data_IF_242241771926
#
_entry.id   IF_242241771926
#
_cell.length_a   1.000
_cell.length_b   1.000
_cell.length_c   1.000
_cell.angle_alpha   90.00
_cell.angle_beta   90.00
_cell.angle_gamma   90.00
#
_symmetry.space_group_name_H-M   'P 1'
#
loop_
_entity.id
_entity.type
_entity.pdbx_description
1 polymer ?
#
# COMPACT_ATOMS: atom_id res chain seq x y z
N UNK A 1 -22.91 -4.27 -9.22
CA UNK A 1 -22.08 -4.34 -9.36
C UNK A 1 -20.36 -4.01 -10.04
N UNK A 2 -20.66 -4.01 -11.75
CA UNK A 2 -19.82 -3.28 -12.79
C UNK A 2 -19.82 -1.58 -12.48
N UNK A 3 -20.57 -0.92 -12.18
CA UNK A 3 -21.03 0.23 -11.50
C UNK A 3 -20.42 0.74 -10.72
N UNK A 4 -20.05 -0.20 -9.78
CA UNK A 4 -19.58 0.07 -8.73
C UNK A 4 -18.07 0.10 -8.53
N UNK A 5 -17.66 -1.00 -9.81
CA UNK A 5 -16.11 -1.47 -10.31
C UNK A 5 -15.65 -0.13 -11.10
N UNK A 6 -16.72 0.19 -11.71
CA UNK A 6 -16.59 1.84 -12.18
C UNK A 6 -16.16 2.56 -11.90
N UNK A 7 -17.41 2.88 -10.78
CA UNK A 7 -16.52 4.09 -9.47
C UNK A 7 -15.06 3.86 -9.75
N UNK A 8 -14.61 2.84 -8.71
CA UNK A 8 -12.90 2.25 -8.24
C UNK A 8 -12.46 2.53 -9.64
N UNK A 9 -12.69 2.32 -10.72
CA UNK A 9 -11.67 2.43 -11.51
C UNK A 9 -11.50 4.03 -12.27
N UNK A 10 -12.36 4.82 -11.55
CA UNK A 10 -12.43 6.22 -12.07
C UNK A 10 -11.53 7.12 -10.70
N UNK A 11 -11.14 6.52 -9.80
CA UNK A 11 -10.31 6.78 -9.04
C UNK A 11 -8.58 6.54 -8.97
N UNK A 12 -8.37 5.35 -10.09
CA UNK A 12 -7.48 4.99 -9.91
C UNK A 12 -6.48 6.16 -11.18
N UNK A 13 -7.19 7.15 -11.22
CA UNK A 13 -6.28 7.76 -12.09
C UNK A 13 -5.38 8.98 -11.38
N UNK A 14 -3.99 8.67 -12.07
CA UNK A 14 -2.92 9.49 -12.17
C UNK A 14 -2.17 8.88 -10.27
N UNK A 15 -1.78 7.48 -9.97
CA UNK A 15 -1.39 7.00 -8.81
C UNK A 15 -0.14 6.70 -9.56
N UNK A 16 0.88 7.90 -9.03
CA UNK A 16 2.74 7.13 -9.37
C UNK A 16 3.28 6.42 -8.22
N UNK A 17 3.69 5.71 -8.29
CA UNK A 17 4.35 4.47 -7.08
C UNK A 17 5.90 4.96 -7.30
N UNK A 18 6.18 4.66 -6.25
CA UNK A 18 8.02 4.02 -6.22
C UNK A 18 8.75 3.90 -7.58
N UNK A 19 9.84 3.69 -8.50
CA UNK A 19 10.52 2.85 -9.07
C UNK A 19 10.48 1.45 -8.35
N UNK A 20 10.83 1.49 -7.03
CA UNK A 20 11.25 0.08 -6.60
C UNK A 20 10.11 -0.83 -7.09
N UNK A 21 10.59 -2.28 -7.25
CA UNK A 21 9.66 -3.34 -7.31
C UNK A 21 8.79 -3.35 -8.45
N UNK A 22 8.69 -1.96 -9.50
CA UNK A 22 8.06 -1.79 -10.40
C UNK A 22 8.04 -2.80 -11.59
N UNK A 23 8.95 -3.68 -11.45
CA UNK A 23 8.90 -4.77 -12.12
C UNK A 23 8.51 -5.92 -11.75
N UNK A 24 8.39 -5.89 -10.45
CA UNK A 24 8.19 -7.48 -9.65
C UNK A 24 6.29 -6.86 -9.57
N UNK A 25 6.22 -6.37 -8.42
CA UNK A 25 4.95 -6.59 -7.54
C UNK A 25 4.52 -4.57 -7.66
N UNK A 26 5.45 -3.92 -7.32
CA UNK A 26 5.03 -2.55 -7.49
C UNK A 26 5.32 -2.68 -6.32
N UNK A 27 5.04 -1.20 -5.47
CA UNK A 27 5.58 -0.30 -4.23
C UNK A 27 4.28 -1.04 -3.06
N UNK A 28 4.56 -1.66 -2.21
CA UNK A 28 3.85 -2.51 -1.12
C UNK A 28 3.71 -1.31 -0.23
N UNK A 29 2.15 -1.81 -0.07
CA UNK A 29 1.80 -0.46 0.86
C UNK A 29 1.44 -1.07 2.37
N UNK A 30 1.98 -0.21 3.24
CA UNK A 30 1.71 -0.38 4.58
C UNK A 30 0.68 -1.44 5.03
N UNK A 31 0.68 -2.35 4.89
CA UNK A 31 -0.61 -2.92 6.03
C UNK A 31 -1.30 -2.32 6.77
N UNK A 32 -2.55 -2.19 6.84
CA UNK A 32 -3.05 -1.45 8.28
C UNK A 32 -3.45 0.20 7.60
N UNK A 33 -2.68 0.84 6.78
CA UNK A 33 -3.09 1.97 5.99
C UNK A 33 -3.73 3.20 6.35
N UNK A 34 -4.66 3.45 7.38
CA UNK A 34 -4.94 4.28 7.89
C UNK A 34 -4.36 5.42 8.02
N UNK A 35 -5.14 6.71 7.85
CA UNK A 35 -4.12 8.03 8.47
C UNK A 35 -3.93 8.14 9.67
N UNK A 36 -4.19 6.99 10.72
CA UNK A 36 -4.38 7.51 12.08
C UNK A 36 -3.22 6.35 12.02
N UNK A 37 -2.74 5.58 11.58
CA UNK A 37 -1.85 4.61 11.80
C UNK A 37 -1.01 5.66 11.04
N UNK A 38 -0.97 5.66 10.02
CA UNK A 38 0.29 6.74 9.41
C UNK A 38 0.76 7.31 9.95
N UNK A 39 0.06 8.71 10.78
CA UNK A 39 0.40 9.34 12.00
C UNK A 39 1.37 9.24 12.85
N UNK A 40 1.36 7.64 13.26
CA UNK A 40 2.24 7.02 14.28
C UNK A 40 3.31 6.26 13.71
N UNK A 41 3.58 6.78 12.89
CA UNK A 41 4.79 5.60 12.07
C UNK A 41 4.11 4.62 11.71
N UNK A 42 2.76 4.03 11.40
CA UNK A 42 1.91 2.58 11.45
C UNK A 42 2.33 1.89 12.60
N UNK A 43 2.44 1.96 13.97
CA UNK A 43 2.67 1.75 15.17
C UNK A 43 1.10 1.59 15.34
N UNK A 44 0.65 0.54 16.13
CA UNK A 44 -0.32 0.88 17.35
C UNK A 44 -1.51 0.16 16.58
N UNK A 45 -1.43 -1.74 16.02
CA UNK A 45 -2.20 -2.35 15.68
C UNK A 45 -2.52 -3.14 17.08
N UNK A 46 -2.06 -2.97 18.02
CA UNK A 46 -2.40 -3.42 19.40
C UNK A 46 -3.16 -2.64 20.05
N UNK A 47 -3.32 -1.14 19.58
CA UNK A 47 -3.94 -0.53 20.40
C UNK A 47 -5.43 -0.38 20.01
N UNK A 48 -6.64 -0.50 21.10
CA UNK A 48 -7.93 -0.51 21.47
C UNK A 48 -8.68 0.82 21.73
N UNK A 49 -9.54 0.83 21.17
CA UNK A 49 -10.88 1.82 21.10
C UNK A 49 -11.85 1.88 19.71
N UNK A 50 -12.69 2.30 20.32
CA UNK A 50 -14.16 2.77 19.45
C UNK A 50 -13.13 3.83 17.68
N UNK A 51 -12.06 4.11 18.27
CA UNK A 51 -11.63 5.41 17.05
C UNK A 51 -10.89 4.74 16.27
N UNK A 52 -10.20 3.28 15.96
CA UNK A 52 -9.53 2.58 15.67
C UNK A 52 -10.04 1.88 14.92
N UNK A 53 -10.62 1.48 14.49
CA UNK A 53 -11.64 0.41 13.41
C UNK A 53 -11.04 -0.59 13.40
N UNK A 54 -11.31 -1.15 12.04
CA UNK A 54 -10.53 -2.21 11.93
C UNK A 54 -8.97 -2.30 11.59
N UNK A 55 -8.27 -3.49 11.34
CA UNK A 55 -7.01 -3.71 11.31
C UNK A 55 -6.70 -5.11 10.16
N UNK A 56 -6.12 -4.85 9.58
CA UNK A 56 -6.29 -6.18 8.36
C UNK A 56 -4.94 -6.79 8.92
N UNK A 57 -4.17 -6.21 9.27
CA UNK A 57 -2.74 -6.67 10.23
C UNK A 57 -3.27 -7.48 11.64
N UNK A 58 -4.19 -6.62 12.61
CA UNK A 58 -4.36 -7.71 13.65
C UNK A 58 -6.47 -7.58 13.94
N UNK A 59 -7.02 -8.55 13.05
CA UNK A 59 -8.26 -8.69 12.72
C UNK A 59 -8.57 -9.10 14.38
N UNK A 60 -8.03 -9.38 15.56
CA UNK A 60 -8.77 -9.52 16.75
C UNK A 60 -9.04 -8.17 17.09
N UNK A 61 -8.35 -7.31 17.22
CA UNK A 61 -8.54 -5.86 17.74
C UNK A 61 -10.01 -5.30 17.62
N UNK A 62 -10.62 -5.69 16.04
CA UNK A 62 -12.22 -5.59 16.12
C UNK A 62 -13.31 -6.26 16.81
N UNK A 63 -12.75 -7.45 17.99
CA UNK A 63 -13.83 -7.72 18.98
C UNK A 63 -13.84 -6.89 20.01
N UNK A 64 -13.08 -5.21 20.28
CA UNK A 64 -13.43 -4.48 21.38
C UNK A 64 -13.73 -3.42 20.99
N UNK A 65 -14.33 -3.30 19.41
CA UNK A 65 -14.91 -2.31 18.87
C UNK A 65 -16.36 -2.40 19.80
N UNK A 66 -17.13 -1.25 20.14
CA UNK A 66 -18.29 -0.79 20.74
C UNK A 66 -18.94 -0.52 19.76
N UNK A 67 -18.86 0.24 18.79
CA UNK A 67 -19.18 1.13 17.70
C UNK A 67 -19.62 0.82 16.42
N UNK A 68 -20.03 0.82 15.55
CA UNK A 68 -19.70 0.96 13.95
C UNK A 68 -18.88 1.89 13.36
N UNK A 69 -17.78 1.71 13.21
CA UNK A 69 -17.08 2.18 12.62
C UNK A 69 -16.51 2.21 11.58
N UNK A 70 -16.28 3.67 10.47
CA UNK A 70 -15.91 3.19 9.11
C UNK A 70 -14.69 4.57 9.11
N UNK A 71 -13.38 3.77 8.51
CA UNK A 71 -12.65 4.61 8.00
C UNK A 71 -12.59 5.06 6.25
N UNK A 72 -12.51 5.96 5.55
CA UNK A 72 -11.92 6.22 4.66
C UNK A 72 -10.62 6.92 4.31
N UNK A 73 -9.68 6.97 3.34
CA UNK A 73 -8.35 7.18 3.68
C UNK A 73 -7.75 7.60 2.17
N UNK A 74 -7.20 8.78 2.24
CA UNK A 74 -6.81 9.57 0.97
C UNK A 74 -5.19 9.89 1.51
N UNK A 75 -4.35 9.21 0.19
CA UNK A 75 -3.07 9.52 0.59
C UNK A 75 -3.01 10.85 -1.01
N UNK A 76 -1.39 11.50 -0.68
CA UNK A 76 -0.73 12.55 -1.71
C UNK A 76 0.42 12.01 -1.33
N UNK A 77 1.93 11.61 -1.96
CA UNK A 77 3.15 11.59 -2.00
C UNK A 77 3.75 12.04 -3.16
N UNK A 78 4.90 12.51 -2.80
CA UNK A 78 5.58 13.25 -3.79
C UNK A 78 6.92 12.50 -3.30
N UNK A 79 7.67 11.91 -4.62
CA UNK A 79 8.94 11.35 -4.48
C UNK A 79 10.29 12.18 -5.75
N UNK A 80 10.81 11.65 -5.26
CA UNK A 80 12.76 12.11 -5.64
C UNK A 80 13.51 11.44 -5.51
N UNK A 81 13.82 11.03 -6.77
CA UNK A 81 14.39 9.73 -6.95
C UNK A 81 15.62 10.20 -7.77
N UNK A 82 16.44 9.63 -7.57
CA UNK A 82 17.92 9.53 -8.31
C UNK A 82 18.33 8.12 -8.33
N UNK A 83 19.05 8.03 -9.75
CA UNK A 83 19.51 7.11 -10.09
C UNK A 83 21.05 7.10 -11.25
N UNK A 84 21.83 6.76 -10.99
CA UNK A 84 23.10 6.90 -11.63
C UNK A 84 23.26 8.58 -12.66
N UNK A 85 22.83 9.56 -12.18
CA UNK A 85 23.01 10.77 -12.55
C UNK A 85 21.91 11.73 -12.92
N UNK A 86 20.75 10.61 -12.85
CA UNK A 86 19.20 10.93 -13.53
C UNK A 86 18.42 10.74 -12.12
N UNK A 87 17.93 12.16 -12.17
CA UNK A 87 16.70 12.52 -11.27
C UNK A 87 15.12 12.50 -12.08
N UNK A 88 14.31 11.92 -11.03
CA UNK A 88 13.35 11.91 -11.39
C UNK A 88 12.13 12.48 -10.24
N UNK A 89 11.40 12.86 -10.19
CA UNK A 89 10.08 13.78 -9.61
C UNK A 89 8.75 12.77 -9.86
N UNK A 90 8.16 12.59 -8.74
CA UNK A 90 7.27 11.13 -9.12
C UNK A 90 5.77 12.08 -8.16
N UNK A 91 4.34 12.33 -8.34
CA UNK A 91 3.34 12.17 -7.36
C UNK A 91 2.41 11.32 -7.50
N UNK A 92 1.77 10.91 -6.63
CA UNK A 92 0.61 9.94 -6.17
C UNK A 92 -0.73 10.68 -5.33
N UNK A 93 -1.74 10.36 -6.02
CA UNK A 93 -2.77 10.06 -5.24
C UNK A 93 -3.10 8.54 -5.29
N UNK A 94 -3.70 8.66 -4.26
CA UNK A 94 -4.18 6.97 -3.88
C UNK A 94 -5.53 7.17 -2.69
N UNK A 95 -5.91 6.16 -2.88
CA UNK A 95 -7.39 5.93 -1.63
C UNK A 95 -6.58 4.77 -1.33
N UNK A 96 -5.73 4.76 -0.25
CA UNK A 96 -5.06 3.27 0.74
C UNK A 96 -5.73 2.34 1.26
N UNK A 97 -7.15 2.81 1.64
CA UNK A 97 -8.10 1.81 2.76
C UNK A 97 -9.35 2.86 2.53
N UNK A 98 -10.20 1.85 2.58
CA UNK A 98 -11.71 1.88 2.73
C UNK A 98 -11.94 0.76 4.15
N UNK A 99 -12.38 1.26 5.28
CA UNK A 99 -12.87 0.09 6.39
C UNK A 99 -14.66 0.30 6.59
N UNK A 100 -14.39 -0.74 7.20
CA UNK A 100 -15.98 -0.59 7.78
C UNK A 100 -15.85 -1.72 9.07
N UNK A 101 -16.81 -1.52 10.25
CA UNK A 101 -16.79 -2.77 11.28
C UNK A 101 -18.15 -1.98 12.21
N UNK A 102 -18.70 -3.57 12.35
CA UNK A 102 -20.09 -3.23 13.16
C UNK A 102 -19.58 -4.36 13.92
N UNK A 103 -20.04 -4.12 15.46
CA UNK A 103 -20.04 -4.50 16.37
C UNK A 103 -21.51 -5.33 16.50
N UNK A 104 -21.39 -6.92 17.13
CA UNK A 104 -22.39 -7.71 17.05
C UNK A 104 -22.76 -8.36 18.42
N UNK A 105 -21.78 -7.25 19.60
CA UNK A 105 -22.55 -7.50 20.63
C UNK A 105 -21.93 -8.56 21.28
N UNK A 106 -22.92 -9.95 22.01
CA UNK A 106 -22.11 -11.57 22.11
C UNK A 106 -21.45 -12.18 21.22
N UNK A 107 -21.88 -11.93 20.45
CA UNK A 107 -21.41 -12.47 18.82
C UNK A 107 -20.40 -11.92 18.33
N UNK A 108 -19.41 -11.42 18.87
CA UNK A 108 -18.55 -10.11 18.34
C UNK A 108 -18.32 -9.47 17.42
N UNK A 109 -17.70 -9.15 16.40
CA UNK A 109 -17.55 -8.20 15.64
C UNK A 109 -17.23 -8.50 13.88
N UNK A 110 -17.42 -7.31 12.80
CA UNK A 110 -17.71 -8.12 11.67
C UNK A 110 -17.06 -6.87 11.21
N UNK A 111 -16.41 -7.04 10.05
CA UNK A 111 -15.57 -5.76 9.32
C UNK A 111 -15.48 -6.31 7.93
N UNK A 112 -15.53 -5.39 7.03
CA UNK A 112 -14.90 -5.05 5.41
C UNK A 112 -13.78 -4.25 5.58
N UNK A 113 -12.48 -4.85 5.01
CA UNK A 113 -12.11 -3.30 4.11
C UNK A 113 -11.44 -3.53 2.81
N UNK A 114 -11.22 -3.24 2.30
CA UNK A 114 -10.94 -2.35 1.06
C UNK A 114 -9.77 -2.34 1.21
N UNK A 115 -8.76 -2.25 0.55
CA UNK A 115 -6.72 -2.07 1.27
C UNK A 115 -6.50 -1.83 -0.26
N UNK A 116 -5.32 -1.19 -0.52
CA UNK A 116 -4.18 -1.06 -1.61
C UNK A 116 -3.34 -1.79 -0.87
N UNK A 117 -2.90 -2.66 -1.93
CA UNK A 117 -1.81 -3.79 -1.55
C UNK A 117 -0.78 -3.40 -1.86
N UNK A 118 -0.44 -3.37 -3.58
CA UNK A 118 0.58 -3.13 -4.06
C UNK A 118 0.29 -1.48 -5.15
N UNK A 119 0.86 -0.54 -5.41
CA UNK A 119 0.78 0.60 -6.37
C UNK A 119 2.03 0.44 -7.27
N UNK A 120 1.93 0.41 -8.75
CA UNK A 120 2.60 0.12 -10.07
C UNK A 120 2.15 1.77 -11.03
N UNK A 121 2.40 2.46 -10.30
CA UNK A 121 1.91 3.82 -11.18
C UNK A 121 3.30 5.15 -11.52
N UNK A 122 3.68 4.80 -12.62
CA UNK A 122 4.69 5.64 -12.54
C UNK A 122 4.71 6.30 -14.19
N UNK A 123 5.53 7.17 -14.46
CA UNK A 123 5.32 7.73 -15.41
C UNK A 123 6.56 8.54 -15.73
N UNK A 124 7.40 8.20 -16.92
CA UNK A 124 8.90 8.77 -17.44
C UNK A 124 8.90 9.53 -18.60
N UNK A 125 9.36 10.85 -18.74
CA UNK A 125 9.05 10.84 -20.75
C UNK A 125 10.93 11.54 -19.81
N UNK A 126 11.38 10.93 -21.27
CA UNK A 126 12.88 11.39 -21.02
C UNK A 126 13.39 11.29 -22.80
N UNK A 127 14.54 12.26 -22.98
CA UNK A 127 14.85 12.68 -24.19
C UNK A 127 16.13 11.57 -24.71
N UNK A 128 15.80 10.66 -25.50
CA UNK A 128 17.21 9.95 -26.00
C UNK A 128 18.30 10.86 -26.96
N UNK A 129 18.81 11.45 -26.68
CA UNK A 129 19.77 12.52 -27.54
C UNK A 129 20.53 11.38 -28.50
N UNK A 130 21.19 9.81 -28.11
CA UNK A 130 21.84 9.45 -28.83
C UNK A 130 20.57 9.24 -30.04
N UNK A 131 19.57 8.95 -29.73
CA UNK A 131 18.44 8.55 -31.03
C UNK A 131 17.58 9.39 -31.82
N UNK A 132 17.81 10.53 -31.14
CA UNK A 132 16.72 11.76 -31.51
C UNK A 132 15.67 11.56 -31.37
N UNK A 133 15.15 10.64 -30.42
CA UNK A 133 13.79 10.53 -29.94
C UNK A 133 13.38 10.34 -28.46
N UNK A 134 12.22 10.88 -28.46
CA UNK A 134 11.96 10.80 -26.89
C UNK A 134 10.88 9.43 -26.58
N UNK A 135 11.26 8.83 -25.59
CA UNK A 135 11.28 7.71 -24.60
C UNK A 135 9.56 8.07 -23.51
N UNK A 136 8.58 7.64 -23.85
CA UNK A 136 7.67 7.81 -22.71
C UNK A 136 8.06 6.45 -21.98
N UNK A 137 7.81 6.51 -20.48
CA UNK A 137 7.50 4.81 -20.16
C UNK A 137 6.00 5.24 -19.01
N UNK A 138 4.94 4.48 -19.14
CA UNK A 138 3.88 4.73 -18.16
C UNK A 138 3.77 3.53 -17.60
N UNK A 139 3.80 3.27 -16.44
CA UNK A 139 2.81 1.96 -15.58
C UNK A 139 1.69 2.85 -14.55
N UNK A 140 0.90 1.98 -14.96
CA UNK A 140 -0.67 2.37 -14.33
C UNK A 140 -1.36 1.03 -13.69
N UNK A 141 -1.60 1.28 -12.74
CA UNK A 141 -2.19 -0.11 -11.84
C UNK A 141 -1.85 -0.36 -10.31
N UNK A 142 -2.72 -0.94 -9.72
CA UNK A 142 -2.60 -1.42 -8.68
C UNK A 142 -3.51 -2.89 -8.35
N UNK A 143 -3.05 -3.59 -7.13
CA UNK A 143 -3.54 -4.22 -6.46
C UNK A 143 -4.18 -4.29 -5.31
N UNK A 144 -5.62 -4.74 -5.23
CA UNK A 144 -6.27 -4.53 -3.69
C UNK A 144 -6.63 -5.72 -3.45
N UNK A 145 -7.46 -5.64 -2.18
CA UNK A 145 -8.25 -6.48 -1.39
C UNK A 145 -8.92 -6.62 -1.02
N UNK A 146 -10.18 -7.16 -1.19
CA UNK A 146 -11.08 -6.79 -0.20
C UNK A 146 -11.36 -8.06 1.13
N UNK A 147 -11.48 -7.82 2.19
CA UNK A 147 -10.79 -7.84 3.24
C UNK A 147 -12.14 -8.45 3.89
N UNK A 148 -12.94 -9.32 4.33
CA UNK A 148 -14.10 -9.45 5.20
C UNK A 148 -13.01 -10.22 6.57
N UNK A 149 -13.44 -9.84 7.76
CA UNK A 149 -12.94 -9.81 9.30
C UNK A 149 -14.35 -10.66 9.80
N UNK A 150 -13.67 -11.26 11.00
CA UNK A 150 -14.68 -11.57 11.97
C UNK A 150 -13.76 -12.00 13.34
N UNK A 151 -14.17 -10.89 14.64
CA UNK A 151 -13.84 -10.96 15.52
C UNK A 151 -14.38 -11.65 16.53
N UNK A 152 -13.96 -12.34 18.16
CA UNK A 152 -14.81 -12.70 18.70
C UNK A 152 -14.08 -12.24 20.31
N UNK A 153 -14.32 -11.94 21.28
CA UNK A 153 -13.94 -11.94 22.79
C UNK A 153 -14.23 -13.37 23.46
N UNK A 154 -12.89 -14.03 23.82
CA UNK A 154 -13.42 -15.59 24.46
C UNK A 154 -14.20 -15.13 25.76
N UNK A 155 -15.19 -15.89 26.20
CA UNK A 155 -16.49 -15.46 27.29
C UNK A 155 -15.72 -15.85 28.70
N UNK A 156 -14.47 -16.52 28.85
CA UNK A 156 -13.83 -16.91 29.96
C UNK A 156 -12.73 -15.33 30.45
N UNK A 157 -12.20 -15.10 28.98
CA UNK A 157 -10.82 -14.38 29.59
C UNK A 157 -11.20 -12.85 28.82
N UNK A 158 -12.30 -12.24 29.42
CA UNK A 158 -12.66 -10.84 28.39
C UNK A 158 -11.23 -9.80 27.68
N UNK A 159 -10.31 -9.95 28.24
CA UNK A 159 -9.21 -9.04 28.00
C UNK A 159 -8.69 -10.16 26.39
N UNK A 160 -8.99 -11.22 26.18
CA UNK A 160 -8.21 -11.97 25.31
C UNK A 160 -9.54 -11.79 24.20
N UNK A 161 -9.05 -11.83 22.71
CA UNK A 161 -9.91 -11.40 21.05
C UNK A 161 -9.11 -12.40 20.58
N UNK A 162 -9.71 -13.17 19.82
CA UNK A 162 -9.53 -13.88 18.64
C UNK A 162 -10.26 -13.01 17.24
N UNK A 163 -9.31 -13.12 16.06
CA UNK A 163 -9.80 -12.38 14.82
C UNK A 163 -9.33 -13.49 14.01
N UNK A 164 -10.14 -13.30 12.45
CA UNK A 164 -10.00 -13.77 11.33
C UNK A 164 -10.51 -13.24 9.78
N UNK A 165 -9.76 -13.03 9.27
CA UNK A 165 -9.97 -12.52 7.74
C UNK A 165 -9.37 -13.15 7.10
N UNK A 166 -10.31 -12.93 5.56
CA UNK A 166 -9.70 -13.45 4.51
C UNK A 166 -9.40 -12.63 3.31
N UNK A 167 -8.19 -12.17 2.82
CA UNK A 167 -8.24 -11.64 1.45
C UNK A 167 -8.05 -12.20 0.36
N UNK A 168 -9.01 -11.40 -0.42
CA UNK A 168 -9.24 -11.73 -1.58
C UNK A 168 -8.55 -10.19 -2.71
N UNK A 169 -7.33 -11.19 -3.52
CA UNK A 169 -6.77 -10.14 -4.10
C UNK A 169 -7.10 -10.03 -5.80
N UNK A 170 -7.01 -8.84 -6.15
CA UNK A 170 -7.82 -8.18 -7.38
C UNK A 170 -6.90 -7.11 -7.82
N UNK A 171 -7.05 -6.89 -9.15
CA UNK A 171 -6.48 -5.66 -9.71
C UNK A 171 -5.63 -6.15 -11.02
N UNK A 172 -5.09 -5.18 -11.92
CA UNK A 172 -4.41 -5.22 -12.56
C UNK A 172 -3.96 -4.05 -13.14
N UNK A 173 -2.33 -4.29 -13.94
CA UNK A 173 -1.26 -3.07 -13.70
C UNK A 173 -0.82 -3.33 -15.65
N UNK A 174 -0.53 -2.15 -15.88
CA UNK A 174 -0.73 -1.32 -17.36
C UNK A 174 1.20 -0.83 -17.35
N UNK A 175 1.80 -1.48 -18.70
CA UNK A 175 3.01 -0.80 -18.96
C UNK A 175 2.95 -0.66 -20.37
N UNK A 176 3.23 0.55 -20.80
CA UNK A 176 3.28 1.80 -22.00
C UNK A 176 4.67 1.81 -22.04
N UNK A 177 4.85 1.55 -23.08
CA UNK A 177 6.22 1.87 -23.68
C UNK A 177 6.19 2.86 -24.93
N UNK A 178 6.34 4.06 -24.85
CA UNK A 178 6.41 5.03 -26.31
C UNK A 178 7.32 5.10 -27.16
N UNK A 179 7.56 4.72 -28.53
CA UNK A 179 8.95 5.66 -28.55
C UNK A 179 8.84 6.13 -29.50
N UNK A 180 8.76 7.62 -29.44
CA UNK A 180 8.47 8.62 -30.04
C UNK A 180 9.68 9.18 -31.06
N UNK A 181 9.72 8.69 -32.31
CA UNK A 181 10.96 9.47 -33.40
C UNK A 181 10.48 10.64 -34.25
N UNK A 182 11.20 11.57 -33.63
CA UNK A 182 11.07 13.26 -34.19
C UNK A 182 11.25 12.75 -35.58
N UNK A 183 9.81 12.71 -36.72
CA UNK A 183 10.30 12.44 -38.28
C UNK A 183 11.38 13.42 -38.51
N UNK A 184 11.61 14.36 -37.95
CA UNK A 184 12.78 15.73 -38.19
C UNK A 184 14.27 14.77 -38.23
N UNK A 185 14.35 13.70 -37.06
CA UNK A 185 15.75 13.21 -36.81
C UNK A 185 15.94 12.43 -37.46
N UNK A 186 15.19 11.27 -38.05
CA UNK A 186 15.04 10.03 -38.94
C UNK A 186 15.58 10.52 -40.62
N UNK A 187 15.31 11.68 -40.53
CA UNK A 187 15.60 12.30 -42.40
C UNK A 187 17.14 12.04 -42.27
N UNK A 188 18.03 11.92 -42.01
CA UNK A 188 19.87 11.36 -42.09
C UNK A 188 19.44 10.35 -42.88
N UNK A 189 19.12 10.71 -44.58
CA UNK A 189 19.77 9.48 -45.12
C UNK A 189 20.94 8.55 -44.83
N UNK A 190 21.82 8.49 -44.05
CA UNK A 190 22.43 7.33 -43.98
C UNK A 190 22.68 6.50 -42.58
N UNK A 191 22.21 7.00 -41.78
CA UNK A 191 21.79 6.21 -40.48
C UNK A 191 21.83 4.36 -40.69
N UNK A 192 22.59 3.63 -40.42
CA UNK A 192 22.40 1.96 -40.40
C UNK A 192 20.99 1.78 -39.77
N UNK A 193 20.82 2.90 -38.62
CA UNK A 193 19.69 2.26 -37.61
C UNK A 193 18.46 2.11 -38.12
N UNK A 194 18.31 2.94 -39.64
CA UNK A 194 17.15 3.53 -40.19
C UNK A 194 17.09 2.32 -41.17
N UNK A 195 17.93 1.59 -41.83
CA UNK A 195 17.85 0.62 -42.56
C UNK A 195 17.77 -0.88 -41.94
N UNK A 196 18.48 -1.31 -40.76
CA UNK A 196 17.66 -2.58 -40.30
C UNK A 196 17.50 -2.93 -38.95
N UNK A 197 16.12 -1.99 -38.42
CA UNK A 197 15.73 -2.65 -37.39
C UNK A 197 14.55 -1.91 -37.45
N UNK A 198 13.44 -2.75 -37.13
CA UNK A 198 11.90 -2.53 -37.18
C UNK A 198 12.33 -1.55 -35.55
N UNK A 199 11.94 -0.94 -35.53
CA UNK A 199 11.65 -0.37 -34.20
C UNK A 199 10.81 -0.19 -33.70
N UNK A 200 9.34 -0.80 -32.76
CA UNK A 200 7.88 -0.94 -32.48
C UNK A 200 7.93 0.32 -31.93
N UNK A 201 6.83 1.26 -32.14
CA UNK A 201 6.94 2.58 -31.62
C UNK A 201 5.89 2.48 -30.19
N UNK A 202 5.47 1.36 -30.06
CA UNK A 202 4.55 1.33 -29.02
C UNK A 202 4.45 -0.39 -28.72
N UNK A 203 4.71 -0.68 -26.82
CA UNK A 203 4.76 -1.26 -26.86
C UNK A 203 3.94 -1.17 -25.60
N UNK A 204 2.90 -2.13 -25.33
CA UNK A 204 1.74 -2.32 -24.48
C UNK A 204 1.95 -3.61 -23.97
N UNK A 205 1.70 -3.48 -22.29
CA UNK A 205 1.94 -5.07 -21.62
C UNK A 205 0.54 -4.57 -20.68
N UNK A 206 -0.43 -5.50 -20.49
CA UNK A 206 -1.09 -5.63 -19.35
C UNK A 206 -0.92 -6.73 -18.46
N UNK A 207 -1.00 -6.77 -17.59
CA UNK A 207 -0.74 -7.59 -16.34
C UNK A 207 -2.70 -8.02 -15.84
N UNK A 208 -2.57 -8.94 -15.58
CA UNK A 208 -4.18 -9.68 -15.53
C UNK A 208 -3.86 -10.31 -14.19
N UNK A 209 -4.20 -10.06 -13.26
CA UNK A 209 -4.32 -11.02 -11.89
C UNK A 209 -5.27 -12.36 -12.18
N UNK A 210 -4.99 -13.42 -12.09
CA UNK A 210 -6.02 -14.77 -12.18
C UNK A 210 -5.91 -15.28 -10.92
N UNK A 211 -7.47 -15.82 -11.29
CA UNK A 211 -8.23 -16.92 -10.32
C UNK A 211 -8.49 -16.03 -8.99
N UNK A 212 -8.52 -14.90 -8.94
CA UNK A 212 -8.70 -13.98 -7.63
C UNK A 212 -7.61 -14.80 -6.19
N UNK A 213 -6.70 -14.79 -6.10
CA UNK A 213 -6.46 -15.74 -5.13
C UNK A 213 -6.74 -15.21 -3.62
N UNK A 214 -7.10 -16.02 -2.88
CA UNK A 214 -7.15 -15.60 -1.99
C UNK A 214 -6.42 -16.23 -0.14
N UNK A 215 -5.70 -15.52 0.66
CA UNK A 215 -5.31 -15.78 1.88
C UNK A 215 -6.00 -15.43 2.64
N UNK A 216 -5.51 -15.75 4.50
CA UNK A 216 -6.04 -15.54 5.39
C UNK A 216 -5.02 -15.23 6.31
N UNK A 217 -5.30 -14.55 7.37
CA UNK A 217 -5.00 -13.93 8.32
C UNK A 217 -5.64 -14.40 9.87
N UNK A 218 -5.23 -14.90 10.74
CA UNK A 218 -5.56 -15.33 12.29
C UNK A 218 -4.85 -14.59 13.01
N UNK A 219 -5.61 -14.05 14.00
CA UNK A 219 -4.95 -12.91 14.98
C UNK A 219 -5.47 -13.55 16.62
N UNK A 220 -4.69 -13.37 17.39
CA UNK A 220 -4.84 -13.14 19.13
C UNK A 220 -4.45 -11.72 19.58
N UNK A 221 -5.05 -11.01 20.23
CA UNK A 221 -5.18 -10.11 21.00
C UNK A 221 -5.36 -10.29 22.63
N UNK A 222 -4.60 -9.33 23.47
CA UNK A 222 -4.24 -8.98 24.73
C UNK A 222 -4.81 -7.69 25.15
N UNK A 223 -5.97 -7.26 25.76
CA UNK A 223 -6.08 -5.76 26.38
C UNK A 223 -6.26 -6.01 27.89
N UNK A 224 -4.82 -5.39 28.55
CA UNK A 224 -5.04 -4.97 29.68
C UNK A 224 -5.66 -3.58 30.00
N UNK A 225 -5.11 -3.03 30.94
CA UNK A 225 -5.27 -1.91 31.32
C UNK A 225 -4.38 -0.75 31.31
N UNK A 226 -3.17 -1.27 30.99
CA UNK A 226 -2.04 -0.63 30.57
C UNK A 226 -1.00 -0.99 29.40
N UNK A 227 -1.27 -2.35 29.51
CA UNK A 227 -0.92 -3.11 28.21
C UNK A 227 -1.81 -3.43 27.34
N UNK A 228 -1.79 -3.40 26.14
CA UNK A 228 -2.33 -4.00 24.63
C UNK A 228 -1.02 -4.96 23.77
N UNK A 229 -1.47 -6.04 24.08
CA UNK A 229 -0.48 -6.96 22.75
C UNK A 229 -1.02 -7.67 21.66
N UNK A 230 -0.46 -8.01 20.90
CA UNK A 230 -1.19 -8.80 19.53
C UNK A 230 -0.13 -9.23 19.13
N UNK A 231 -0.58 -10.78 18.28
CA UNK A 231 0.25 -11.44 17.78
C UNK A 231 -1.03 -11.36 16.28
N UNK A 232 -0.19 -12.15 15.20
CA UNK A 232 -0.93 -12.49 13.92
C UNK A 232 -0.61 -13.20 13.31
N UNK A 233 -0.74 -14.21 12.04
CA UNK A 233 -0.11 -14.78 11.30
C UNK A 233 -0.80 -14.91 10.29
N UNK A 234 -0.49 -14.56 9.01
CA UNK A 234 -1.34 -14.42 7.76
C UNK A 234 -0.16 -15.86 6.66
N UNK A 235 -1.26 -16.25 6.02
CA UNK A 235 -1.02 -17.22 5.31
C UNK A 235 -0.51 -17.16 4.07
N UNK A 236 0.60 -17.21 3.37
CA UNK A 236 1.29 -17.48 1.83
C UNK A 236 0.62 -17.12 1.22
N UNK A 237 0.72 -17.10 -0.48
CA UNK A 237 -0.68 -17.56 -1.35
C UNK A 237 0.55 -17.20 -2.43
N UNK A 238 -0.14 -18.08 -3.68
CA UNK A 238 0.45 -17.53 -5.10
C UNK A 238 -0.39 -16.69 -6.07
N UNK A 239 0.83 -16.05 -6.76
CA UNK A 239 -0.25 -14.58 -7.13
C UNK A 239 0.11 -15.53 -9.16
N UNK A 240 -0.53 -15.38 -9.97
CA UNK A 240 -1.03 -15.81 -11.30
C UNK A 240 -0.84 -14.83 -11.65
N UNK A 241 -0.02 -13.71 -12.46
CA UNK A 241 -0.48 -12.91 -13.53
C UNK A 241 -0.40 -13.52 -15.15
N UNK A 242 -0.94 -13.35 -15.70
CA UNK A 242 -1.27 -13.15 -17.21
C UNK A 242 -0.61 -11.75 -17.77
N UNK A 243 0.46 -12.09 -18.35
CA UNK A 243 0.60 -10.82 -19.32
C UNK A 243 0.46 -10.77 -20.96
N UNK A 244 0.16 -9.97 -21.42
CA UNK A 244 -0.03 -9.73 -22.69
C UNK A 244 0.28 -8.48 -23.10
N UNK A 245 1.26 -8.78 -24.19
CA UNK A 245 2.13 -7.82 -24.63
C UNK A 245 1.46 -7.80 -26.05
N UNK A 246 1.40 -6.38 -26.31
CA UNK A 246 1.01 -6.03 -27.74
C UNK A 246 2.40 -4.97 -28.61
N UNK A 247 2.65 -5.16 -29.30
CA UNK A 247 3.63 -4.73 -29.99
C UNK A 247 3.44 -3.87 -31.61
N UNK A 248 3.27 -2.81 -31.42
CA UNK A 248 2.82 -1.98 -32.84
C UNK A 248 3.78 -1.56 -33.51
N UNK A 249 4.11 -1.71 -34.81
CA UNK A 249 5.09 -1.15 -35.83
C UNK A 249 4.09 -0.20 -37.07
N UNK A 250 4.81 0.84 -36.55
CA UNK A 250 3.95 1.96 -37.89
C UNK A 250 4.42 1.66 -38.83
N UNK A 251 5.75 1.57 -39.54
CA UNK A 251 6.20 1.47 -40.70
C UNK A 251 5.17 0.36 -41.49
N UNK A 252 4.79 -0.61 -40.72
CA UNK A 252 4.12 -1.68 -41.07
C UNK A 252 2.72 -2.38 -41.26
N UNK A 253 2.20 -1.20 -40.30
CA UNK A 253 0.80 -1.64 -40.06
C UNK A 253 0.28 -3.19 -39.39
N UNK A 254 1.66 -3.38 -38.37
CA UNK A 254 1.62 -4.52 -38.19
C UNK A 254 1.57 -4.48 -36.85
N UNK A 255 0.46 -5.38 -35.93
CA UNK A 255 0.01 -6.08 -34.43
C UNK A 255 0.89 -7.16 -34.57
N UNK A 256 2.25 -7.44 -33.45
CA UNK A 256 2.23 -8.83 -32.99
C UNK A 256 1.65 -8.74 -31.29
N UNK A 257 1.35 -9.89 -30.83
CA UNK A 257 1.19 -10.21 -29.19
C UNK A 257 1.35 -10.93 -28.72
N UNK A 258 2.22 -11.22 -27.63
CA UNK A 258 2.54 -12.23 -26.43
C UNK A 258 1.49 -12.65 -25.65
N UNK A 259 1.50 -14.10 -25.19
CA UNK A 259 1.03 -13.95 -24.06
C UNK A 259 2.24 -14.70 -23.00
N UNK A 260 1.79 -14.23 -21.83
CA UNK A 260 2.83 -15.51 -20.77
C UNK A 260 2.08 -15.08 -19.42
N UNK A 261 2.28 -15.97 -18.73
CA UNK A 261 2.00 -16.49 -17.35
C UNK A 261 2.91 -16.50 -16.07
N UNK A 262 2.64 -15.65 -15.58
CA UNK A 262 3.72 -15.55 -14.48
C UNK A 262 3.23 -15.81 -12.76
N UNK A 263 4.06 -16.68 -12.35
CA UNK A 263 3.37 -16.77 -10.82
C UNK A 263 4.38 -16.42 -9.80
N UNK A 264 4.22 -15.87 -9.08
CA UNK A 264 4.50 -15.19 -8.13
C UNK A 264 4.24 -15.67 -6.55
N UNK A 265 5.41 -16.96 -5.43
CA UNK A 265 4.99 -17.10 -4.44
C UNK A 265 5.15 -16.22 -3.43
N UNK A 266 4.49 -15.37 -2.60
CA UNK A 266 4.56 -14.36 -1.68
C UNK A 266 4.46 -15.17 -0.52
N UNK A 267 5.38 -14.93 0.26
CA UNK A 267 5.12 -15.68 1.45
C UNK A 267 4.67 -15.50 2.81
N UNK A 268 4.28 -16.31 3.58
CA UNK A 268 3.62 -15.61 4.67
C UNK A 268 4.09 -14.88 5.96
N UNK A 269 3.50 -14.31 6.70
CA UNK A 269 4.10 -13.16 7.30
C UNK A 269 3.38 -13.30 8.74
N UNK A 270 4.52 -12.94 9.73
CA UNK A 270 4.33 -12.47 11.04
C UNK A 270 4.38 -11.29 11.59
N UNK A 271 3.27 -11.03 12.30
CA UNK A 271 3.16 -9.68 13.16
C UNK A 271 3.10 -9.25 14.16
N UNK A 272 3.59 -8.76 15.12
CA UNK A 272 3.00 -8.61 16.83
C UNK A 272 3.36 -6.95 16.36
N UNK A 273 2.89 -6.75 18.11
CA UNK A 273 3.31 -5.11 18.70
C UNK A 273 2.37 -4.99 19.98
N UNK A 274 2.73 -4.17 20.62
CA UNK A 274 2.58 -3.73 22.04
C UNK A 274 1.84 -2.39 22.04
N UNK A 275 1.00 -2.04 22.71
CA UNK A 275 0.61 -0.34 23.04
C UNK A 275 0.79 -0.56 24.70
N UNK A 276 1.65 0.86 25.66
CA UNK A 276 1.90 0.65 26.28
C UNK A 276 1.38 1.96 27.33
N UNK A 277 0.26 2.42 27.49
CA UNK A 277 -0.60 3.63 28.34
C UNK A 277 0.33 4.02 29.49
N UNK A 278 1.41 4.56 29.07
CA UNK A 278 2.26 5.48 30.30
C UNK A 278 1.67 6.23 30.99
N UNK A 279 0.26 7.39 30.52
CA UNK A 279 -0.47 7.69 31.64
C UNK A 279 -1.95 7.61 30.95
N UNK A 280 -3.00 8.55 31.54
CA UNK A 280 -4.33 7.94 31.10
C UNK A 280 -4.63 8.65 29.78
N UNK A 281 -3.96 9.50 29.50
CA UNK A 281 -4.25 10.06 27.68
C UNK A 281 -2.52 10.14 26.92
N UNK A 282 -1.59 9.12 27.10
CA UNK A 282 -0.29 9.05 26.51
C UNK A 282 -0.49 7.38 26.12
N UNK A 283 -0.24 7.19 24.73
CA UNK A 283 0.15 5.55 24.49
C UNK A 283 1.74 5.73 23.22
N UNK A 284 2.49 4.95 24.01
CA UNK A 284 3.55 4.04 23.32
C UNK A 284 3.44 2.99 22.34
N UNK A 285 3.89 3.32 21.60
CA UNK A 285 3.25 1.70 20.90
C UNK A 285 4.79 1.34 19.93
N UNK A 286 4.73 0.28 19.68
CA UNK A 286 5.51 -0.89 18.67
C UNK A 286 5.61 -1.77 18.30
N UNK A 287 5.63 -2.12 16.86
CA UNK A 287 4.90 -2.74 15.70
C UNK A 287 6.05 -3.66 15.27
N UNK A 288 5.88 -4.62 14.70
CA UNK A 288 6.54 -5.66 14.14
C UNK A 288 6.00 -6.09 12.90
N UNK A 289 6.37 -6.07 11.49
CA UNK A 289 6.36 -7.31 10.89
C UNK A 289 6.68 -8.03 10.09
N UNK A 290 7.04 -9.29 9.67
CA UNK A 290 8.18 -10.04 9.50
C UNK A 290 7.64 -11.30 8.11
N UNK A 291 8.59 -11.33 7.17
CA UNK A 291 8.03 -12.04 5.79
C UNK A 291 9.30 -12.83 5.35
N UNK A 292 9.83 -13.61 5.33
CA UNK A 292 10.72 -14.42 4.68
C UNK A 292 10.72 -14.80 2.72
N UNK A 293 11.25 -14.39 2.22
CA UNK A 293 11.42 -14.33 0.42
C UNK A 293 12.67 -15.27 0.52
N UNK A 294 11.56 -16.71 0.18
CA UNK A 294 12.66 -17.80 -0.18
C UNK A 294 13.26 -18.11 -1.75
N UNK A 295 12.54 -16.92 -2.71
CA UNK A 295 12.39 -17.72 -3.94
C UNK A 295 12.85 -15.80 -4.66
N UNK A 296 13.27 -15.76 -5.61
CA UNK A 296 13.59 -14.44 -6.21
C UNK A 296 12.13 -14.48 -7.59
N UNK A 297 11.96 -12.94 -7.67
CA UNK A 297 11.02 -13.15 -8.88
C UNK A 297 10.84 -13.25 -10.38
N UNK A 298 10.92 -14.11 -10.46
CA UNK A 298 11.29 -13.86 -12.42
C UNK A 298 10.69 -13.08 -13.11
N UNK A 299 11.14 -11.58 -13.33
CA UNK A 299 10.50 -11.31 -14.57
C UNK A 299 9.93 -12.29 -16.00
N UNK A 300 9.52 -13.04 -16.18
CA UNK A 300 9.27 -13.68 -17.52
C UNK A 300 9.24 -12.53 -18.62
N UNK A 301 10.05 -12.81 -19.73
CA UNK A 301 10.34 -11.80 -20.96
C UNK A 301 9.95 -10.67 -20.67
N UNK A 302 10.38 -9.62 -20.80
CA UNK A 302 10.35 -8.86 -21.53
C UNK A 302 10.93 -9.23 -22.85
N UNK A 303 10.00 -9.29 -24.04
CA UNK A 303 10.05 -9.57 -25.61
C UNK A 303 11.87 -8.93 -25.70
N UNK A 304 12.56 -7.98 -24.51
CA UNK A 304 13.96 -7.51 -25.12
C UNK A 304 15.01 -8.54 -25.03
N UNK A 305 14.96 -9.70 -24.25
CA UNK A 305 15.67 -10.66 -24.56
C UNK A 305 16.07 -10.76 -22.86
N UNK A 306 15.84 -9.88 -22.17
CA UNK A 306 16.31 -9.87 -21.07
C UNK A 306 15.75 -10.50 -19.90
N UNK A 307 15.87 -11.79 -19.01
CA UNK A 307 14.77 -12.32 -18.27
C UNK A 307 15.78 -11.22 -16.66
N UNK A 308 14.91 -10.26 -16.78
CA UNK A 308 15.19 -9.45 -15.53
C UNK A 308 15.06 -10.07 -14.11
N UNK A 309 15.72 -10.78 -13.69
CA UNK A 309 15.33 -11.15 -11.84
C UNK A 309 15.16 -9.96 -10.76
N UNK A 310 13.92 -10.03 -10.24
CA UNK A 310 14.62 -9.64 -9.04
C UNK A 310 15.06 -10.31 -7.77
N UNK A 311 16.21 -10.09 -7.32
CA UNK A 311 16.09 -10.67 -5.98
C UNK A 311 15.17 -10.39 -5.04
N UNK A 312 15.29 -10.85 -3.98
CA UNK A 312 14.56 -10.60 -2.96
C UNK A 312 15.40 -10.74 -1.49
N UNK A 313 14.70 -10.39 -0.31
CA UNK A 313 15.61 -10.49 0.95
C UNK A 313 14.41 -10.54 1.97
N UNK A 314 14.65 -10.75 3.16
CA UNK A 314 13.74 -10.80 4.25
C UNK A 314 13.21 -9.39 4.00
N UNK A 315 11.44 -9.30 4.17
CA UNK A 315 10.59 -8.11 4.95
C UNK A 315 10.68 -8.00 5.94
N UNK A 316 10.66 -6.70 6.16
CA UNK A 316 10.51 -6.42 7.81
C UNK A 316 10.49 -4.87 7.85
N UNK A 317 9.72 -4.84 8.75
CA UNK A 317 9.16 -3.44 9.36
C UNK A 317 9.18 -3.17 10.83
N UNK A 318 10.17 -2.26 11.29
CA UNK A 318 9.74 -1.61 13.17
C UNK A 318 8.95 -0.48 12.97
N UNK A 319 8.03 -0.54 13.89
CA UNK A 319 7.28 0.79 13.83
C UNK A 319 7.65 1.49 15.10
N UNK A 320 7.58 2.54 15.40
CA UNK A 320 7.36 3.28 16.52
C UNK A 320 6.97 4.23 17.04
N UNK A 321 5.76 4.55 17.68
CA UNK A 321 4.73 5.50 17.42
C UNK A 321 4.04 6.21 18.96
N UNK A 322 3.76 6.77 19.17
CA UNK A 322 3.03 7.97 20.23
C UNK A 322 1.68 8.59 20.34
N UNK A 323 1.05 8.47 21.17
CA UNK A 323 -0.13 9.05 21.07
C UNK A 323 -0.33 9.34 21.77
N UNK A 324 -1.09 11.14 21.90
CA UNK A 324 -1.74 11.79 22.95
C UNK A 324 -3.60 11.99 22.52
N UNK A 325 -3.82 11.23 23.46
CA UNK A 325 -5.58 10.70 23.46
C UNK A 325 -6.10 12.19 23.68
N UNK A 326 -7.02 12.83 22.61
CA UNK A 326 -7.88 14.04 22.80
C UNK A 326 -8.95 13.89 23.78
N UNK A 327 -9.23 14.64 24.59
CA UNK A 327 -10.45 14.71 25.58
C UNK A 327 -11.66 14.58 24.63
N UNK A 328 -12.24 13.39 25.38
CA UNK A 328 -13.76 13.39 24.66
C UNK A 328 -15.02 14.01 25.22
N UNK A 329 -14.70 15.62 26.00
CA UNK A 329 -15.29 16.27 26.41
C UNK A 329 -15.79 17.26 25.29
N UNK A 330 -16.76 17.28 25.16
CA UNK A 330 -17.41 18.90 23.79
C UNK A 330 -16.98 19.99 24.51
N UNK A 331 -17.16 19.95 25.80
CA UNK A 331 -17.14 21.39 26.64
C UNK A 331 -15.39 21.64 26.78
N UNK A 332 -14.59 20.96 26.58
CA UNK A 332 -12.96 21.50 26.44
C UNK A 332 -13.10 22.24 25.06
N UNK A 333 -11.73 22.67 25.24
CA UNK A 333 -11.39 23.55 23.96
C UNK A 333 -10.86 22.54 23.35
N UNK A 334 -11.30 23.25 22.08
CA UNK A 334 -10.78 22.35 20.78
C UNK A 334 -9.22 21.98 20.36
N UNK A 335 -8.63 22.19 20.94
CA UNK A 335 -7.05 21.85 20.89
C UNK A 335 -6.75 20.51 22.19
N UNK A 336 -7.46 20.83 23.11
CA UNK A 336 -7.60 19.69 23.87
C UNK A 336 -8.48 18.55 23.79
N UNK A 337 -9.08 18.77 22.76
CA UNK A 337 -10.26 17.46 21.94
C UNK A 337 -9.39 16.28 20.99
N UNK A 338 -7.76 17.51 20.74
CA UNK A 338 -7.39 16.74 18.96
C UNK A 338 -6.41 15.59 20.02
N UNK A 339 -6.18 14.41 18.97
CA UNK A 339 -5.20 13.68 19.10
C UNK A 339 -3.78 13.86 18.39
N UNK A 340 -3.21 14.08 19.64
CA UNK A 340 -1.82 14.74 18.81
C UNK A 340 -0.97 12.76 18.46
N UNK A 341 -0.10 13.16 17.24
CA UNK A 341 0.33 11.47 16.90
C UNK A 341 1.41 12.41 16.48
N UNK A 342 2.40 11.11 16.45
CA UNK A 342 3.78 10.97 16.08
C UNK A 342 4.70 9.88 16.03
N UNK A 343 5.36 9.77 15.35
CA UNK A 343 6.05 8.24 14.70
C UNK A 343 7.05 7.84 13.93
N UNK A 344 7.98 6.98 13.77
CA UNK A 344 8.74 6.47 13.03
C UNK A 344 8.90 5.38 12.54
N UNK A 345 9.61 4.64 11.51
CA UNK A 345 9.77 3.27 11.14
C UNK A 345 10.82 3.04 10.18
N UNK A 346 11.61 2.21 10.28
CA UNK A 346 12.38 1.24 10.24
C UNK A 346 12.28 0.10 8.86
N UNK A 347 11.75 0.28 7.58
CA UNK A 347 11.74 -0.91 7.10
C UNK A 347 12.83 -1.58 6.13
N UNK A 348 13.06 -2.87 5.60
CA UNK A 348 13.92 -3.55 5.05
C UNK A 348 12.90 -3.99 3.79
N UNK A 349 12.89 -3.27 2.67
CA UNK A 349 11.89 -4.30 2.06
C UNK A 349 12.52 -5.40 1.09
N UNK A 350 11.56 -6.51 0.72
CA UNK A 350 10.86 -7.32 -0.21
C UNK A 350 12.16 -7.77 -1.31
N UNK A 351 12.22 -5.81 -1.72
CA UNK A 351 13.57 -6.19 -3.12
C UNK A 351 14.53 -5.97 -2.43
N UNK A 352 15.92 -7.18 -2.62
CA UNK A 352 16.81 -6.72 -2.38
C UNK A 352 18.00 -5.56 -2.13
N UNK A 353 18.60 -5.44 -1.18
CA UNK A 353 19.42 -3.79 -0.41
C UNK A 353 18.57 -2.96 -1.13
N UNK A 354 17.22 -2.91 -0.66
CA UNK A 354 16.45 -1.53 -0.51
C UNK A 354 15.96 -1.60 1.02
N UNK A 355 16.18 -0.18 1.79
CA UNK A 355 16.18 0.07 2.77
C UNK A 355 15.39 1.46 2.46
N UNK A 356 14.41 1.45 3.66
CA UNK A 356 13.24 2.83 4.09
C UNK A 356 13.71 2.89 5.41
N UNK A 357 13.74 4.41 5.86
CA UNK A 357 13.41 5.15 7.26
C UNK A 357 12.70 6.19 6.38
N UNK A 358 12.02 6.02 7.66
CA UNK A 358 10.81 7.15 7.80
C UNK A 358 10.16 7.92 8.91
N UNK A 359 9.47 8.88 9.10
CA UNK A 359 8.98 9.94 10.40
C UNK A 359 7.17 10.19 9.79
N UNK A 360 6.76 10.66 10.83
CA UNK A 360 5.43 11.31 10.62
C UNK A 360 4.98 12.04 12.21
N UNK A 361 4.21 12.91 11.25
CA UNK A 361 3.40 13.82 12.15
C UNK A 361 2.45 13.75 11.93
N UNK A 362 0.87 14.32 13.08
CA UNK A 362 -0.26 14.22 12.32
C UNK A 362 -1.27 14.62 13.77
N UNK A 363 -2.32 14.66 13.27
CA UNK A 363 -3.15 14.59 13.99
C UNK A 363 -5.00 14.50 14.06
N UNK A 364 -5.47 13.84 14.80
CA UNK A 364 -7.29 13.73 14.63
C UNK A 364 -7.85 14.77 15.16
N UNK A 365 -8.52 15.45 14.17
CA UNK A 365 -9.27 16.89 14.50
C UNK A 365 -11.04 16.30 14.94
N UNK A 366 -11.66 15.74 16.07
CA UNK A 366 -13.00 16.09 16.28
C UNK A 366 -13.94 16.85 15.41
N UNK A 367 -15.17 16.15 14.68
CA UNK A 367 -15.99 16.55 14.12
C UNK A 367 -17.25 16.52 15.23
N UNK A 368 -17.85 17.58 15.85
CA UNK A 368 -18.96 17.53 16.33
C UNK A 368 -18.99 16.83 17.58
N UNK A 369 -20.18 15.82 18.31
CA UNK A 369 -19.98 15.15 19.84
C UNK A 369 -19.89 14.00 19.43
N UNK A 370 -20.10 13.11 18.34
CA UNK A 370 -20.50 11.81 18.53
C UNK A 370 -19.08 10.73 17.96
N UNK A 371 -17.90 11.65 18.29
CA UNK A 371 -16.59 10.96 18.01
C UNK A 371 -16.02 10.52 16.60
N UNK A 372 -16.61 11.55 15.49
CA UNK A 372 -16.21 11.27 14.01
C UNK A 372 -14.66 12.33 14.20
N UNK A 373 -14.18 12.11 13.37
CA UNK A 373 -13.09 12.87 12.74
C UNK A 373 -11.93 13.12 11.71
N UNK A 374 -11.83 14.05 11.60
CA UNK A 374 -10.93 14.14 10.40
C UNK A 374 -9.66 14.02 10.86
N UNK A 375 -8.81 12.92 10.18
CA UNK A 375 -7.14 12.77 10.68
C UNK A 375 -6.20 13.27 9.72
N UNK A 376 -5.07 13.97 9.87
CA UNK A 376 -4.47 14.48 9.05
C UNK A 376 -3.28 13.84 9.59
N UNK A 377 -1.86 13.35 8.46
CA UNK A 377 -0.89 12.88 8.84
C UNK A 377 0.03 13.03 7.81
N UNK A 378 1.69 13.95 8.13
CA UNK A 378 2.19 14.38 7.21
C UNK A 378 3.63 13.20 7.26
N UNK A 379 4.20 12.79 6.60
CA UNK A 379 4.66 11.24 6.06
C UNK A 379 6.11 12.44 5.56
N UNK A 380 7.36 11.67 5.91
CA UNK A 380 8.55 12.06 5.17
C UNK A 380 9.51 10.63 5.68
N UNK A 381 10.28 10.69 4.47
CA UNK A 381 11.03 9.20 4.25
C UNK A 381 12.55 9.63 3.50
N UNK A 382 13.16 8.50 3.51
CA UNK A 382 14.44 8.06 2.76
C UNK A 382 13.89 6.80 2.07
N UNK A 383 13.80 6.49 0.55
CA UNK A 383 14.52 4.62 0.51
C UNK A 383 16.00 4.63 -0.34
N UNK A 384 16.77 3.95 -0.14
CA UNK A 384 18.05 3.85 -0.55
C UNK A 384 18.03 2.48 -0.41
N UNK A 385 18.89 2.12 -1.78
CA UNK A 385 19.73 0.86 -2.29
C UNK A 385 21.24 0.79 -1.92
N UNK A 386 21.76 -0.47 -1.65
CA UNK A 386 23.31 -0.10 -1.09
C UNK A 386 24.18 0.06 -2.20
N UNK A 387 25.28 0.33 -2.29
CA UNK A 387 26.25 1.53 -3.11
C UNK A 387 26.50 1.00 -4.33
N UNK A 388 25.92 -0.26 -4.78
CA UNK A 388 26.36 -0.92 -6.15
C UNK A 388 25.28 0.17 -7.03
N UNK A 389 24.05 0.24 -6.98
CA UNK A 389 22.60 0.28 -7.73
C UNK A 389 22.93 2.24 -7.70
N UNK A 390 23.44 3.07 -6.61
CA UNK A 390 23.43 4.44 -6.59
C UNK A 390 21.82 4.88 -6.57
N UNK A 391 21.12 4.25 -6.15
CA UNK A 391 19.46 4.34 -6.25
C UNK A 391 19.03 5.07 -4.88
N UNK A 392 18.59 6.61 -4.96
CA UNK A 392 18.63 7.22 -3.50
C UNK A 392 16.61 7.59 -4.12
N UNK A 393 15.79 7.44 -3.19
CA UNK A 393 14.63 8.46 -3.29
C UNK A 393 13.93 8.91 -1.89
N UNK A 394 13.74 10.22 -2.31
CA UNK A 394 13.07 10.83 -0.73
C UNK A 394 11.69 10.79 -1.35
N UNK A 395 10.94 10.78 0.10
CA UNK A 395 9.34 11.02 -0.63
C UNK A 395 9.04 11.93 1.06
N UNK A 396 7.84 12.52 0.00
CA UNK A 396 7.14 13.40 1.35
C UNK A 396 5.72 13.32 1.02
N UNK A 397 5.01 12.56 1.75
CA UNK A 397 3.39 12.01 1.96
C UNK A 397 2.17 12.95 2.76
N UNK A 398 1.16 13.53 2.13
CA UNK A 398 0.36 13.98 3.07
C UNK A 398 -0.98 13.11 3.02
N UNK A 399 -1.47 12.64 4.14
CA UNK A 399 -2.84 11.77 4.26
C UNK A 399 -3.76 12.27 4.95
N UNK A 400 -5.05 12.15 4.93
CA UNK A 400 -6.50 12.36 4.91
C UNK A 400 -7.09 11.35 5.30
N UNK A 401 -7.59 11.10 6.37
CA UNK A 401 -8.81 10.21 6.82
C UNK A 401 -9.45 11.05 7.38
N UNK A 402 -10.99 10.39 6.77
CA UNK A 402 -12.49 9.95 7.86
C UNK A 402 -12.60 8.92 8.25
N UNK A 403 -13.03 9.17 9.52
CA UNK A 403 -13.16 8.53 10.96
C UNK A 403 -14.52 8.90 11.21
N UNK A 404 -15.73 8.10 11.17
CA UNK A 404 -17.37 8.11 11.55
C UNK A 404 -17.38 7.07 12.36
N UNK A 405 -18.10 7.67 13.31
CA UNK A 405 -18.51 6.64 14.79
C UNK A 405 -20.04 7.01 14.89
N UNK A 406 -20.64 5.24 14.55
CA UNK A 406 -22.07 5.51 15.27
C UNK A 406 -22.64 4.33 16.02
N UNK A 407 -23.59 4.54 16.48
CA UNK A 407 -24.02 3.29 17.58
C UNK A 407 -24.80 2.77 16.48
N UNK A 408 -25.09 1.18 17.03
CA UNK A 408 -25.79 -0.09 16.49
C UNK A 408 -27.03 0.51 17.44
N UNK A 409 -28.24 0.46 16.18
CA UNK A 409 -29.50 -0.25 17.03
C UNK A 409 -29.76 0.79 18.47
N UNK A 410 -30.06 1.73 18.04
CA UNK A 410 -30.50 3.09 18.75
C UNK A 410 -31.34 3.27 17.88
N UNK A 411 -32.47 3.54 17.81
CA UNK A 411 -33.68 4.02 17.39
C UNK A 411 -33.42 5.40 17.78
N UNK A 412 -33.95 6.28 16.69
CA UNK A 412 -34.28 8.01 17.36
C UNK A 412 -35.32 8.09 18.08
#
# INVERSE_FOLDING_TARGET
>A
MKKFLLALSVFSGYAFSSMIGIDALGEEQVMGGTTSAAARGYAGNAKTGDAEGLSVVNPARLAFDAKVVFNLNFAMEMEDARKSGHHYSVSNLSMPSFNLSFPMGMFGAMGLSLWQHYSSSFNEESENKSLGSNVKLEYQGSVYEIVPTYAVRLPFLRSLSLGASAHVVMGNTSRNLTLGADASSVAKEDSWATKNYLISDYVDGTWEIKDHPAYYTGALQYRGKMVSYFFSYTTGYTLENELEYTFRFSELDTLASTRSVREIDVPAMLATGINYRLAKRHNIMMDLTWRVWDEDIKNIASSWNMPEVTETQTDFMVSLGYQFDGSPLFYESFWNRINYRAGTWYRNWYVKDVFEVGGSLGGGFPLGRKGTTIDIALQGGKRFADTKSEWEETFIGLRIGLTGIATWGQTR
#
